data_IF_997347640186
#
_entry.id   IF_997347640186
#
_cell.length_a   1.000
_cell.length_b   1.000
_cell.length_c   1.000
_cell.angle_alpha   90.00
_cell.angle_beta   90.00
_cell.angle_gamma   90.00
#
_symmetry.space_group_name_H-M   'P 1'
#
loop_
_entity.id
_entity.type
_entity.pdbx_description
1 polymer ?
#
# COMPACT_ATOMS: atom_id res chain seq x y z
N UNK A 1 -2.94 -17.86 -24.21
CA UNK A 1 -3.29 -17.46 -22.73
C UNK A 1 -2.95 -15.65 -22.32
N UNK A 2 -4.55 -15.28 -22.06
CA UNK A 2 -4.02 -13.91 -22.08
C UNK A 2 -4.77 -13.75 -20.32
N UNK A 3 -3.44 -12.82 -19.92
CA UNK A 3 -4.03 -11.94 -18.62
C UNK A 3 -4.32 -10.58 -19.14
N UNK A 4 -5.97 -10.48 -18.82
CA UNK A 4 -6.38 -8.94 -19.18
C UNK A 4 -5.21 -7.97 -18.16
N UNK A 5 -4.71 -7.30 -18.68
CA UNK A 5 -4.08 -5.92 -17.72
C UNK A 5 -5.47 -5.65 -17.27
N UNK A 6 -5.59 -4.80 -15.91
CA UNK A 6 -6.38 -5.13 -15.19
C UNK A 6 -6.56 -3.22 -16.12
N UNK A 7 -7.44 -3.17 -16.30
CA UNK A 7 -8.14 -1.48 -16.57
C UNK A 7 -8.98 -0.85 -15.55
N UNK A 8 -8.10 -0.66 -14.29
CA UNK A 8 -8.78 0.62 -13.61
C UNK A 8 -7.63 1.80 -13.38
N UNK A 9 -7.52 2.25 -14.61
CA UNK A 9 -7.60 4.51 -14.49
C UNK A 9 -8.95 4.81 -13.93
N UNK A 10 -9.18 4.07 -12.79
CA UNK A 10 -10.08 5.03 -11.78
C UNK A 10 -8.83 5.54 -10.55
N UNK A 11 -9.08 6.89 -10.20
CA UNK A 11 -8.13 7.26 -9.25
C UNK A 11 -8.24 6.53 -7.84
N UNK A 12 -8.16 5.33 -8.19
CA UNK A 12 -7.97 4.64 -6.85
C UNK A 12 -6.81 4.70 -6.06
N UNK A 13 -6.54 4.79 -4.41
CA UNK A 13 -5.76 4.44 -3.61
C UNK A 13 -4.71 3.23 -4.47
N UNK A 14 -3.56 3.45 -4.88
CA UNK A 14 -2.98 2.38 -4.89
C UNK A 14 -1.81 2.37 -4.16
N UNK A 15 -1.16 0.72 -3.80
CA UNK A 15 -0.02 0.49 -2.78
C UNK A 15 0.92 0.27 -3.54
N UNK A 16 1.85 0.88 -3.21
CA UNK A 16 3.81 0.49 -3.81
C UNK A 16 4.46 -0.07 -3.00
N UNK A 17 4.83 -1.23 -3.14
CA UNK A 17 5.98 -1.68 -2.67
C UNK A 17 7.35 -1.83 -3.16
N UNK A 18 8.24 -1.27 -2.56
CA UNK A 18 9.80 -0.88 -3.14
C UNK A 18 10.69 -1.62 -1.96
N UNK A 19 11.40 -2.85 -2.45
CA UNK A 19 11.70 -3.36 -3.77
C UNK A 19 10.67 -4.45 -4.18
N UNK A 20 9.80 -4.45 -5.30
CA UNK A 20 9.09 -5.19 -5.74
C UNK A 20 9.05 -6.91 -6.14
N UNK A 21 10.54 -7.05 -5.72
CA UNK A 21 10.95 -8.91 -6.57
C UNK A 21 11.96 -9.10 -4.97
N UNK A 22 12.19 -8.93 -3.71
CA UNK A 22 12.84 -9.35 -2.55
C UNK A 22 12.32 -10.59 -1.98
N UNK A 23 12.76 -11.93 -2.23
CA UNK A 23 11.91 -12.90 -1.37
C UNK A 23 11.89 -12.48 0.24
N UNK A 24 10.69 -12.97 1.10
CA UNK A 24 10.94 -12.69 2.44
C UNK A 24 11.88 -12.95 2.98
N UNK A 25 12.35 -13.97 2.52
CA UNK A 25 13.90 -14.61 3.12
C UNK A 25 14.38 -13.75 3.68
N UNK A 26 14.63 -12.64 3.56
CA UNK A 26 16.17 -11.65 3.82
C UNK A 26 15.07 -10.24 4.27
N UNK A 27 14.82 -10.06 5.67
CA UNK A 27 13.73 -9.06 6.00
C UNK A 27 14.45 -7.68 5.83
N UNK A 28 14.71 -7.35 4.57
CA UNK A 28 15.34 -6.55 4.21
C UNK A 28 14.15 -4.85 3.52
N UNK A 29 14.25 -3.87 5.31
CA UNK A 29 13.16 -2.78 5.36
C UNK A 29 12.50 -2.47 3.82
N UNK A 30 11.38 -3.08 3.71
CA UNK A 30 10.62 -2.38 2.48
C UNK A 30 9.86 -1.09 2.78
N UNK A 31 9.36 -0.49 1.81
CA UNK A 31 8.86 0.80 1.48
C UNK A 31 7.30 1.06 1.13
N UNK A 32 6.39 0.96 1.76
CA UNK A 32 4.89 0.63 1.24
C UNK A 32 4.66 1.96 1.07
N UNK A 33 4.64 2.60 -0.41
CA UNK A 33 4.18 4.36 -0.34
C UNK A 33 2.45 3.67 -1.39
N UNK A 34 1.82 4.30 -0.34
CA UNK A 34 0.17 5.10 -0.68
C UNK A 34 0.61 6.03 -2.00
N UNK A 35 -0.45 5.88 -3.03
CA UNK A 35 -0.34 7.11 -4.41
C UNK A 35 -2.04 6.72 -4.09
N UNK A 36 -2.52 8.43 -5.04
CA UNK A 36 -3.81 8.15 -4.50
C UNK A 36 -4.05 10.04 -4.58
N UNK A 37 -4.98 10.22 -4.96
CA UNK A 37 -5.54 11.95 -4.95
C UNK A 37 -6.06 11.53 -3.26
N UNK A 38 -5.48 12.68 -3.41
CA UNK A 38 -6.26 13.79 -1.98
C UNK A 38 -4.75 14.10 -1.16
N UNK A 39 -5.49 14.38 0.51
CA UNK A 39 -3.99 14.60 1.23
C UNK A 39 -3.00 13.51 2.02
N UNK A 40 -2.28 13.74 1.51
CA UNK A 40 -1.29 12.81 2.28
C UNK A 40 -1.47 12.60 3.91
N UNK A 41 -1.35 13.89 4.36
CA UNK A 41 -1.23 13.91 5.79
C UNK A 41 -2.27 13.04 6.17
N UNK A 42 -3.65 12.52 5.86
CA UNK A 42 -4.87 12.03 6.50
C UNK A 42 -4.51 10.72 6.05
N UNK A 43 -3.28 9.70 5.51
CA UNK A 43 -2.96 8.54 4.86
C UNK A 43 -3.60 7.58 6.19
N UNK A 44 -4.61 6.40 5.97
CA UNK A 44 -4.95 5.72 7.03
C UNK A 44 -4.47 4.34 7.06
N UNK A 45 -3.35 3.89 7.70
CA UNK A 45 -2.62 2.46 7.36
C UNK A 45 -3.10 1.56 8.23
N UNK A 46 -3.78 0.27 7.68
CA UNK A 46 -3.67 -0.93 8.05
C UNK A 46 -3.05 -2.32 7.83
N UNK A 47 -2.70 -3.00 8.91
CA UNK A 47 -1.74 -4.29 8.79
C UNK A 47 -3.12 -5.89 8.77
N UNK A 48 -2.98 -6.33 8.33
CA UNK A 48 -3.84 -7.65 8.19
C UNK A 48 -5.77 -7.68 8.55
N UNK A 49 -5.89 -6.36 8.29
CA UNK A 49 -7.41 -5.62 8.06
C UNK A 49 -7.48 -4.95 9.45
N UNK A 50 -6.31 -4.71 10.16
CA UNK A 50 -6.35 -3.94 11.71
C UNK A 50 -5.65 -2.59 11.17
N UNK A 51 -6.44 -1.20 11.94
CA UNK A 51 -5.73 -0.28 11.97
C UNK A 51 -4.17 -0.39 12.60
N UNK A 52 -3.53 0.37 11.78
CA UNK A 52 -2.09 0.16 12.38
C UNK A 52 -1.83 1.78 12.45
N UNK A 53 -2.25 2.46 12.01
CA UNK A 53 -1.86 4.19 12.46
C UNK A 53 -2.22 4.85 10.86
N UNK A 54 -2.63 6.34 11.54
CA UNK A 54 -2.92 7.61 10.43
C UNK A 54 -1.02 8.39 10.64
N UNK A 55 -0.35 7.78 9.40
CA UNK A 55 1.04 8.81 9.61
C UNK A 55 0.91 9.84 8.34
N UNK A 56 1.37 11.38 8.73
CA UNK A 56 1.21 12.36 7.81
C UNK A 56 2.30 12.03 6.54
N UNK A 57 2.62 10.81 6.38
CA UNK A 57 3.67 10.90 5.01
C UNK A 57 2.87 9.53 4.29
N UNK A 58 2.81 9.74 2.84
CA UNK A 58 3.13 9.06 1.58
C UNK A 58 3.28 7.69 1.98
N UNK A 59 4.64 7.55 2.69
CA UNK A 59 5.41 6.23 2.56
C UNK A 59 5.56 5.67 4.24
N UNK A 60 5.77 4.64 4.09
CA UNK A 60 6.00 3.63 5.81
C UNK A 60 6.98 2.79 5.15
N UNK A 61 7.76 2.37 6.44
CA UNK A 61 8.96 1.47 6.02
C UNK A 61 8.55 1.06 7.14
N UNK A 62 8.22 -0.88 6.00
CA UNK A 62 8.10 -2.10 6.94
C UNK A 62 8.92 -3.35 7.31
N UNK A 63 9.49 -3.70 8.24
CA UNK A 63 9.95 -4.99 7.89
C UNK A 63 9.53 -6.62 8.65
N UNK A 64 7.92 -6.34 8.65
CA UNK A 64 7.58 -7.41 9.08
C UNK A 64 6.27 -8.14 8.03
N UNK A 65 6.18 -9.28 7.50
CA UNK A 65 5.40 -9.25 6.56
C UNK A 65 3.76 -9.32 7.25
N UNK A 66 3.12 -9.53 5.88
CA UNK A 66 1.45 -8.80 6.46
C UNK A 66 1.00 -8.35 5.48
N UNK A 67 -0.55 -8.32 5.52
CA UNK A 67 -1.40 -7.58 4.39
C UNK A 67 -1.55 -6.50 4.60
N UNK A 68 -0.87 -5.66 4.03
CA UNK A 68 -1.11 -3.98 3.96
C UNK A 68 -1.98 -3.68 3.15
N UNK A 69 -2.69 -2.35 3.32
CA UNK A 69 -3.83 -1.39 2.83
C UNK A 69 -3.35 -0.14 3.35
N UNK A 70 -3.66 0.69 2.35
CA UNK A 70 -3.53 1.98 3.20
C UNK A 70 -5.18 2.82 2.46
N UNK A 71 -5.76 3.84 3.03
CA UNK A 71 -7.29 4.52 2.80
C UNK A 71 -6.77 6.29 2.95
N UNK A 72 -6.84 6.35 1.59
CA UNK A 72 -6.80 7.84 1.49
C UNK A 72 -8.57 9.19 1.31
N UNK A 73 -8.77 10.04 1.87
CA UNK A 73 -9.43 10.47 1.88
C UNK A 73 -9.51 11.43 0.58
N UNK A 74 -10.64 11.22 -0.36
CA UNK A 74 -10.73 10.82 -1.76
C UNK A 74 -10.29 10.03 -2.92
N UNK A 75 -10.09 9.38 -2.51
CA UNK A 75 -9.57 7.99 -3.80
C UNK A 75 -9.84 6.48 -3.01
N UNK A 76 -10.40 6.75 -1.51
CA UNK A 76 -10.78 5.61 -1.00
C UNK A 76 -10.03 4.60 -0.20
N UNK A 77 -9.97 3.17 -0.24
CA UNK A 77 -8.92 2.10 0.48
C UNK A 77 -8.35 1.25 -0.87
N UNK A 78 -6.93 1.37 -0.88
CA UNK A 78 -6.09 0.56 -1.91
C UNK A 78 -6.43 -1.16 -1.54
N UNK A 79 -6.20 -1.91 -2.58
CA UNK A 79 -6.33 -3.31 -2.64
C UNK A 79 -4.87 -3.49 -1.40
N UNK A 80 -5.17 -5.09 -1.25
CA UNK A 80 -4.35 -5.50 -0.09
C UNK A 80 -3.38 -5.88 -0.97
N UNK A 81 -2.01 -5.18 0.08
CA UNK A 81 -0.68 -6.07 -0.76
C UNK A 81 -0.11 -6.84 -0.03
N UNK A 82 0.10 -8.42 0.18
CA UNK A 82 1.29 -8.94 0.92
C UNK A 82 2.38 -8.70 1.01
N UNK A 83 3.04 -8.36 1.81
CA UNK A 83 4.40 -8.12 1.55
C UNK A 83 5.12 -9.56 2.36
#
# INVERSE_FOLDING_TARGET
GWCPLSPAGAQSTQLLVEPPWRPAVLWDRVTLTCQGSGTASATTWYKDGRHWGQEERDSFTVTESGTYTCDRPGSGRSPPVMV
#
